data_IF_642277273983
#
_entry.id   IF_642277273983
#
_cell.length_a   1.000
_cell.length_b   1.000
_cell.length_c   1.000
_cell.angle_alpha   90.00
_cell.angle_beta   90.00
_cell.angle_gamma   90.00
#
_symmetry.space_group_name_H-M   'P 1'
#
loop_
_entity.id
_entity.type
_entity.pdbx_description
1 polymer ?
#
# COMPACT_ATOMS: atom_id res chain seq x y z
N UNK A 1 -3.23 7.27 -26.73
CA UNK A 1 -2.42 6.11 -25.93
C UNK A 1 -2.54 4.72 -26.89
N UNK A 2 -2.36 4.00 -27.18
CA UNK A 2 -2.22 3.63 -28.37
C UNK A 2 -2.33 1.40 -27.13
N UNK A 3 -2.80 0.56 -27.05
CA UNK A 3 -3.14 -0.74 -26.99
C UNK A 3 -2.89 -1.95 -28.11
N UNK A 4 -2.01 -3.16 -27.88
CA UNK A 4 -2.64 -3.90 -29.10
C UNK A 4 -3.00 -3.27 -30.24
N UNK A 5 -2.18 -2.29 -30.60
CA UNK A 5 -2.34 -1.37 -32.15
C UNK A 5 -3.88 -0.85 -31.85
N UNK A 6 -4.35 -0.96 -31.01
CA UNK A 6 -6.19 -0.29 -31.13
C UNK A 6 -6.08 1.72 -30.10
N UNK A 7 -6.23 2.67 -30.85
CA UNK A 7 -6.33 3.20 -29.79
C UNK A 7 -7.64 3.72 -28.76
N UNK A 8 -6.71 4.15 -27.64
CA UNK A 8 -7.89 3.88 -26.31
C UNK A 8 -8.67 5.17 -26.65
N UNK A 9 -10.07 4.97 -26.54
CA UNK A 9 -11.39 6.22 -26.89
C UNK A 9 -11.96 5.74 -28.29
N UNK A 10 -11.98 4.21 -28.36
CA UNK A 10 -12.88 3.24 -29.55
C UNK A 10 -14.51 3.46 -29.05
N UNK A 11 -14.83 4.01 -28.36
CA UNK A 11 -16.23 3.77 -27.37
C UNK A 11 -16.54 2.30 -26.94
N UNK A 12 -15.46 1.47 -26.50
CA UNK A 12 -15.47 0.49 -25.93
C UNK A 12 -15.06 0.04 -24.47
N UNK A 13 -15.90 -0.51 -23.82
CA UNK A 13 -15.39 -1.17 -22.46
C UNK A 13 -13.81 -1.27 -22.15
N UNK A 14 -13.47 -0.52 -20.88
CA UNK A 14 -11.64 -0.75 -20.86
C UNK A 14 -12.23 -1.15 -19.22
N UNK A 15 -11.21 -2.39 -18.92
CA UNK A 15 -11.42 -3.47 -17.87
C UNK A 15 -9.88 -3.34 -17.33
N UNK A 16 -10.21 -3.03 -16.01
CA UNK A 16 -8.45 -2.80 -15.21
C UNK A 16 -8.89 -3.97 -14.05
N UNK A 17 -7.96 -5.07 -14.39
CA UNK A 17 -7.76 -6.23 -13.01
C UNK A 17 -6.85 -6.15 -12.27
N UNK A 18 -7.51 -5.95 -11.16
CA UNK A 18 -5.97 -5.58 -9.83
C UNK A 18 -6.26 -6.86 -9.44
N UNK A 19 -5.26 -7.83 -9.78
CA UNK A 19 -5.22 -9.20 -9.85
C UNK A 19 -4.82 -9.75 -8.01
N UNK A 20 -4.16 -8.43 -7.61
CA UNK A 20 -3.01 -9.18 -6.21
C UNK A 20 -3.77 -9.47 -5.06
N UNK A 21 -5.01 -8.97 -4.80
CA UNK A 21 -5.79 -8.07 -3.65
C UNK A 21 -4.67 -7.69 -2.43
N UNK A 22 -3.43 -7.86 -2.61
CA UNK A 22 -2.84 -6.65 -1.66
C UNK A 22 -3.12 -5.66 -1.57
N UNK A 23 -3.61 -4.77 -0.64
CA UNK A 23 -3.95 -3.39 -0.28
C UNK A 23 -3.13 -2.45 -0.71
N UNK A 24 -1.68 -2.86 -0.17
CA UNK A 24 -0.61 -2.19 -1.04
C UNK A 24 -0.26 -2.01 -2.81
N UNK A 25 -0.73 -3.12 -3.23
CA UNK A 25 -0.51 -3.16 -4.28
C UNK A 25 -1.49 -2.44 -5.31
N UNK A 26 -2.50 -3.22 -4.98
CA UNK A 26 -3.90 -2.07 -5.21
C UNK A 26 -4.07 -0.71 -5.29
N UNK A 27 -3.71 -0.06 -4.52
CA UNK A 27 -3.66 1.33 -4.31
C UNK A 27 -2.43 2.13 -4.90
N UNK A 28 -1.56 0.87 -5.16
CA UNK A 28 -0.25 1.54 -6.29
C UNK A 28 -0.55 1.40 -7.77
N UNK A 29 -1.68 0.86 -7.99
CA UNK A 29 -2.19 0.36 -9.23
C UNK A 29 -3.13 2.20 -9.77
N UNK A 30 -3.99 2.24 -8.87
CA UNK A 30 -5.36 3.21 -9.06
C UNK A 30 -4.62 4.52 -9.83
N UNK A 31 -3.30 5.21 -9.30
CA UNK A 31 -2.86 6.35 -10.34
C UNK A 31 -3.11 5.39 -11.74
N UNK A 32 -2.82 4.83 -12.05
CA UNK A 32 -2.78 3.84 -13.44
C UNK A 32 -4.63 3.90 -14.24
N UNK A 33 -5.27 3.69 -13.33
CA UNK A 33 -6.44 3.30 -13.71
C UNK A 33 -7.36 4.90 -13.88
N UNK A 34 -6.97 5.74 -12.73
CA UNK A 34 -7.45 7.24 -13.06
C UNK A 34 -6.84 7.97 -14.44
N UNK A 35 -5.46 7.17 -14.46
CA UNK A 35 -4.88 8.03 -16.10
C UNK A 35 -5.81 7.60 -17.05
N UNK A 36 -5.74 6.34 -17.13
CA UNK A 36 -6.57 5.26 -17.86
C UNK A 36 -8.38 6.45 -18.27
N UNK A 37 -9.03 6.72 -17.08
CA UNK A 37 -9.93 7.55 -17.06
C UNK A 37 -10.10 9.01 -17.72
N UNK A 38 -8.95 9.50 -17.44
CA UNK A 38 -8.52 11.16 -18.31
C UNK A 38 -8.35 11.33 -19.55
N UNK A 39 -7.46 9.55 -20.00
CA UNK A 39 -7.33 9.27 -21.42
C UNK A 39 -8.82 9.00 -22.03
N UNK A 40 -9.66 8.21 -21.81
CA UNK A 40 -11.15 7.91 -22.45
C UNK A 40 -11.77 8.58 -21.58
N UNK A 41 -12.31 9.72 -21.61
CA UNK A 41 -13.46 10.55 -20.62
C UNK A 41 -15.04 9.77 -20.77
N UNK A 42 -15.27 9.16 -21.91
CA UNK A 42 -16.15 8.71 -23.03
C UNK A 42 -17.01 7.05 -22.46
N UNK A 43 -15.34 6.51 -22.59
CA UNK A 43 -15.44 4.93 -22.44
C UNK A 43 -16.29 4.13 -20.79
N UNK A 44 -16.69 2.90 -20.95
CA UNK A 44 -17.08 2.63 -19.40
C UNK A 44 -15.72 2.09 -18.92
N UNK A 45 -15.62 2.35 -18.00
CA UNK A 45 -14.50 1.80 -17.29
C UNK A 45 -14.65 0.62 -15.97
N UNK A 46 -14.20 -0.21 -15.99
CA UNK A 46 -14.30 -0.89 -14.87
C UNK A 46 -13.11 -1.87 -14.31
N UNK A 47 -13.42 -1.57 -12.78
CA UNK A 47 -12.22 -2.17 -12.26
C UNK A 47 -12.32 -3.04 -11.49
N UNK A 48 -11.93 -4.44 -11.29
CA UNK A 48 -11.83 -5.51 -11.24
C UNK A 48 -10.74 -5.71 -10.04
N UNK A 49 -11.46 -5.53 -8.69
CA UNK A 49 -10.77 -5.93 -7.67
C UNK A 49 -11.34 -6.48 -6.49
N UNK A 50 -10.45 -7.10 -5.61
CA UNK A 50 -10.78 -7.92 -4.32
C UNK A 50 -12.34 -7.74 -3.65
N UNK A 51 -13.16 -8.30 -3.51
CA UNK A 51 -14.55 -8.29 -2.96
C UNK A 51 -14.43 -7.14 -1.71
N UNK A 52 -13.80 -7.46 -0.95
CA UNK A 52 -12.86 -6.83 0.66
C UNK A 52 -12.74 -5.27 0.43
N UNK A 53 -12.21 -5.09 -0.70
CA UNK A 53 -12.28 -3.88 -1.44
C UNK A 53 -12.60 -2.56 -2.08
N UNK A 54 -13.93 -3.41 -2.38
CA UNK A 54 -14.73 -2.57 -3.33
C UNK A 54 -15.23 -1.14 -2.58
N UNK A 55 -15.42 -1.28 -1.49
CA UNK A 55 -16.20 0.13 -0.82
C UNK A 55 -15.29 1.27 -0.58
N UNK A 56 -13.73 0.33 -0.76
CA UNK A 56 -12.39 1.63 -0.41
C UNK A 56 -12.37 1.88 -2.08
N UNK A 57 -12.47 1.32 -3.10
CA UNK A 57 -12.23 1.48 -4.19
C UNK A 57 -13.31 2.60 -4.81
N UNK A 58 -14.23 2.33 -4.52
CA UNK A 58 -15.51 3.26 -4.90
C UNK A 58 -15.04 4.60 -4.49
N UNK A 59 -15.05 4.66 -3.05
CA UNK A 59 -14.85 5.81 -2.34
C UNK A 59 -13.09 6.56 -2.97
N UNK A 60 -12.87 5.99 -3.21
CA UNK A 60 -11.36 6.64 -3.82
C UNK A 60 -11.88 6.93 -4.96
N UNK A 61 -11.80 6.28 -6.15
CA UNK A 61 -12.07 6.76 -7.18
C UNK A 61 -13.28 7.28 -7.69
N UNK A 62 -14.29 7.79 -6.91
CA UNK A 62 -15.72 8.77 -7.20
C UNK A 62 -14.94 10.15 -7.40
N UNK A 63 -14.13 11.00 -7.05
CA UNK A 63 -13.94 12.17 -6.79
C UNK A 63 -13.13 12.36 -8.53
N UNK A 64 -13.02 10.70 -9.53
CA UNK A 64 -11.94 11.28 -10.31
C UNK A 64 -13.11 10.74 -11.73
N UNK A 65 -14.01 10.54 -11.66
CA UNK A 65 -15.21 9.73 -12.37
C UNK A 65 -16.02 8.87 -12.47
N UNK A 66 -16.61 8.49 -13.34
CA UNK A 66 -17.71 7.14 -13.04
C UNK A 66 -16.57 5.94 -13.37
N UNK A 67 -16.74 4.96 -12.39
CA UNK A 67 -15.85 3.87 -12.45
C UNK A 67 -17.26 2.16 -12.49
N UNK A 68 -16.99 1.38 -13.20
CA UNK A 68 -18.30 0.08 -12.50
C UNK A 68 -17.21 -0.33 -11.78
N UNK A 69 -17.02 -0.48 -10.31
CA UNK A 69 -16.41 -1.62 -9.69
C UNK A 69 -16.93 -2.78 -9.48
N UNK A 70 -16.07 -4.13 -10.14
CA UNK A 70 -16.33 -5.73 -10.09
C UNK A 70 -15.43 -6.70 -9.38
N UNK A 71 -16.08 -7.64 -8.80
CA UNK A 71 -15.53 -8.67 -7.92
C UNK A 71 -14.87 -8.95 -9.00
N UNK A 72 -13.42 -9.39 -8.67
CA UNK A 72 -12.22 -10.30 -9.44
C UNK A 72 -12.88 -11.62 -9.15
N UNK A 73 -13.43 -12.53 -8.48
CA UNK A 73 -13.73 -13.95 -8.76
C UNK A 73 -14.53 -14.05 -9.83
N UNK A 74 -15.68 -12.52 -10.39
CA UNK A 74 -16.33 -12.89 -11.06
C UNK A 74 -15.95 -12.59 -12.49
N UNK A 75 -14.42 -12.24 -12.79
CA UNK A 75 -13.64 -12.01 -13.62
C UNK A 75 -13.60 -13.31 -14.81
N UNK A 76 -13.40 -13.31 -16.03
CA UNK A 76 -14.07 -14.42 -16.60
C UNK A 76 -12.06 -14.76 -17.43
N UNK A 77 -12.07 -16.21 -16.69
CA UNK A 77 -10.78 -16.89 -16.30
C UNK A 77 -10.16 -16.65 -17.93
N UNK A 78 -10.98 -17.13 -19.23
CA UNK A 78 -10.13 -17.78 -20.22
C UNK A 78 -10.66 -16.23 -21.14
N UNK A 79 -9.74 -16.34 -22.66
CA UNK A 79 -9.69 -15.54 -23.34
C UNK A 79 -11.44 -15.70 -24.13
N UNK A 80 -11.68 -16.67 -24.41
CA UNK A 80 -13.01 -17.06 -25.08
C UNK A 80 -14.51 -16.50 -23.95
N UNK A 81 -14.36 -16.71 -22.58
CA UNK A 81 -15.08 -16.37 -22.09
C UNK A 81 -15.35 -14.53 -22.01
N UNK A 82 -14.23 -14.26 -21.98
CA UNK A 82 -13.99 -12.78 -22.47
C UNK A 82 -14.58 -12.23 -23.48
N UNK A 83 -14.33 -13.14 -24.61
CA UNK A 83 -14.79 -12.40 -26.17
C UNK A 83 -16.54 -12.21 -26.27
N UNK A 84 -16.86 -14.06 -25.18
CA UNK A 84 -18.35 -14.13 -25.35
C UNK A 84 -19.11 -12.63 -24.61
N UNK A 85 -18.32 -12.50 -23.36
CA UNK A 85 -18.70 -11.25 -22.27
C UNK A 85 -18.93 -9.79 -22.94
N UNK A 86 -17.98 -10.08 -24.48
CA UNK A 86 -17.83 -8.66 -25.07
C UNK A 86 -16.88 -8.00 -24.50
N UNK A 87 -16.20 -8.08 -23.49
CA UNK A 87 -15.64 -7.14 -22.37
C UNK A 87 -15.07 -5.81 -23.00
N UNK A 88 -14.30 -5.64 -24.37
CA UNK A 88 -13.96 -4.94 -24.79
C UNK A 88 -12.57 -5.13 -24.25
N UNK A 89 -11.50 -3.82 -23.93
CA UNK A 89 -10.20 -4.01 -24.12
C UNK A 89 -10.01 -4.09 -22.59
N UNK A 90 -9.32 -5.32 -22.24
CA UNK A 90 -9.02 -5.93 -20.93
C UNK A 90 -7.34 -5.74 -20.79
N UNK A 91 -7.25 -4.91 -19.79
CA UNK A 91 -5.29 -4.45 -19.00
C UNK A 91 -5.74 -5.32 -17.96
N UNK A 92 -4.83 -6.61 -17.27
CA UNK A 92 -4.61 -6.98 -16.51
C UNK A 92 -3.71 -6.73 -15.98
N UNK A 93 -3.65 -6.20 -14.34
CA UNK A 93 -2.49 -6.19 -13.77
C UNK A 93 -1.95 -7.37 -13.13
N UNK A 94 -1.48 -8.14 -14.41
CA UNK A 94 -0.91 -9.21 -14.18
C UNK A 94 0.82 -8.52 -13.59
N UNK A 95 1.16 -8.33 -12.17
CA UNK A 95 1.89 -8.07 -11.84
C UNK A 95 2.65 -9.70 -11.92
N UNK A 96 3.56 -9.71 -13.12
CA UNK A 96 4.10 -11.67 -13.13
C UNK A 96 4.65 -11.71 -11.71
N UNK A 97 4.77 -12.69 -11.19
CA UNK A 97 6.08 -13.48 -9.92
C UNK A 97 6.88 -12.96 -10.77
N UNK A 98 7.53 -12.45 -11.74
CA UNK A 98 8.50 -12.11 -12.63
C UNK A 98 9.03 -10.95 -11.12
N UNK A 99 9.75 -11.45 -10.43
CA UNK A 99 10.34 -10.32 -8.99
C UNK A 99 11.28 -9.65 -9.47
N UNK A 100 12.04 -9.96 -10.60
CA UNK A 100 13.17 -9.23 -11.34
C UNK A 100 12.52 -7.75 -12.09
N UNK A 101 11.60 -7.59 -12.42
CA UNK A 101 11.16 -6.23 -13.13
C UNK A 101 10.50 -5.75 -12.21
N UNK A 102 9.71 -6.18 -10.87
CA UNK A 102 9.11 -5.34 -10.82
C UNK A 102 9.82 -5.01 -9.31
N UNK A 103 11.44 -5.26 -8.54
CA UNK A 103 11.64 -4.70 -7.85
C UNK A 103 12.82 -3.78 -8.38
N UNK A 104 12.88 -3.72 -9.63
CA UNK A 104 13.49 -2.62 -9.67
C UNK A 104 13.18 -1.35 -10.47
N UNK A 105 11.70 -1.37 -10.73
CA UNK A 105 10.41 -0.41 -11.23
C UNK A 105 9.96 0.23 -9.94
N UNK A 106 9.52 1.88 -9.84
CA UNK A 106 8.56 2.19 -9.22
C UNK A 106 7.18 1.35 -9.03
N UNK A 107 6.44 0.73 -8.16
CA UNK A 107 5.16 0.57 -7.92
C UNK A 107 4.16 0.71 -9.15
N UNK A 108 4.38 2.24 -8.53
CA UNK A 108 3.46 2.66 -9.22
C UNK A 108 3.36 2.78 -11.10
N UNK A 109 5.05 3.11 -11.88
CA UNK A 109 5.51 2.30 -12.88
C UNK A 109 5.00 1.67 -13.47
N UNK A 110 5.25 0.61 -12.65
CA UNK A 110 5.00 -0.89 -12.95
C UNK A 110 3.26 -1.31 -13.66
N UNK A 111 2.44 -0.45 -12.44
CA UNK A 111 1.04 -0.39 -12.80
C UNK A 111 0.58 -0.27 -14.12
N UNK A 112 1.67 1.20 -13.92
CA UNK A 112 1.07 2.40 -15.74
C UNK A 112 2.03 1.18 -16.94
N UNK A 113 2.76 0.50 -16.70
CA UNK A 113 3.54 -0.67 -18.31
C UNK A 113 2.10 -1.94 -18.22
N UNK A 114 1.89 -2.39 -16.87
CA UNK A 114 0.98 -3.29 -17.26
C UNK A 114 -0.59 -3.08 -17.48
N UNK A 115 -1.23 -2.06 -17.20
CA UNK A 115 -2.86 -1.27 -17.35
C UNK A 115 -2.30 -0.75 -18.77
N UNK A 116 -1.76 0.24 -18.92
CA UNK A 116 -1.81 1.34 -19.60
C UNK A 116 -0.80 0.69 -21.36
N UNK A 117 0.05 -0.16 -21.20
CA UNK A 117 1.26 -0.20 -21.85
C UNK A 117 1.96 1.46 -21.76
N UNK A 118 2.17 2.03 -20.55
CA UNK A 118 2.72 3.43 -20.71
C UNK A 118 3.72 3.74 -19.29
N UNK A 119 4.32 4.90 -19.14
CA UNK A 119 5.21 5.12 -17.99
C UNK A 119 4.44 5.96 -17.89
N UNK A 120 4.07 6.61 -16.57
CA UNK A 120 3.82 7.84 -15.94
C UNK A 120 4.54 9.05 -16.80
N UNK A 121 4.04 10.15 -17.20
CA UNK A 121 5.05 11.13 -17.73
C UNK A 121 5.69 12.15 -16.46
N UNK A 122 5.30 12.03 -15.21
CA UNK A 122 6.08 12.76 -14.27
C UNK A 122 5.67 12.32 -12.85
N UNK A 123 5.67 12.70 -11.47
CA UNK A 123 5.61 12.80 -10.09
C UNK A 123 4.08 12.93 -9.98
N UNK A 124 2.97 14.01 -10.57
CA UNK A 124 1.54 14.30 -10.26
C UNK A 124 1.46 12.89 -11.10
N UNK A 125 1.76 12.16 -12.14
CA UNK A 125 0.81 11.43 -12.69
C UNK A 125 1.00 9.70 -11.68
N UNK A 126 1.66 9.90 -11.11
CA UNK A 126 2.46 8.97 -9.98
C UNK A 126 1.73 9.06 -8.84
N UNK A 127 0.81 10.63 -8.59
CA UNK A 127 0.28 10.63 -7.20
C UNK A 127 -0.28 10.34 -6.74
N UNK A 128 -1.09 9.25 -5.60
CA UNK A 128 -1.65 8.83 -5.54
C UNK A 128 -3.59 9.95 -5.07
N UNK A 129 -4.82 8.41 -5.02
CA UNK A 129 -6.19 9.66 -5.25
C UNK A 129 -5.88 10.25 -3.51
N UNK A 130 -5.98 11.77 -3.13
CA UNK A 130 -6.01 12.07 -2.40
C UNK A 130 -7.82 13.23 -2.43
N UNK A 131 -8.61 13.14 -3.08
CA UNK A 131 -9.49 13.80 -3.15
C UNK A 131 -10.83 13.18 -2.76
N UNK A 132 -10.91 11.97 -2.80
CA UNK A 132 -11.95 12.02 -1.29
C UNK A 132 -11.78 12.20 -0.06
N UNK A 133 -13.09 12.58 0.27
CA UNK A 133 -12.73 12.87 1.80
C UNK A 133 -13.06 11.95 2.72
N UNK A 134 -12.63 12.93 3.70
CA UNK A 134 -12.76 11.88 5.05
C UNK A 134 -13.59 11.38 5.77
N UNK A 135 -14.07 10.88 6.33
CA UNK A 135 -15.53 10.83 7.37
C UNK A 135 -15.00 11.63 8.34
N UNK A 136 -15.56 11.20 9.87
CA UNK A 136 -15.32 11.86 11.17
C UNK A 136 -14.58 11.11 11.66
N UNK A 137 -13.32 12.64 12.33
CA UNK A 137 -12.52 12.12 13.43
C UNK A 137 -13.36 10.87 14.27
N UNK A 138 -12.49 9.85 14.72
CA UNK A 138 -12.88 9.06 15.78
C UNK A 138 -12.66 9.42 17.28
N UNK A 139 -11.46 10.30 17.16
CA UNK A 139 -10.68 10.57 18.83
C UNK A 139 -11.04 11.88 18.96
N UNK A 140 -10.76 12.75 20.36
CA UNK A 140 -11.30 14.15 20.53
C UNK A 140 -9.68 14.50 20.73
N UNK A 141 -8.63 13.56 21.19
CA UNK A 141 -7.19 13.77 21.89
C UNK A 141 -6.42 13.29 20.37
N UNK A 142 -5.29 14.36 20.37
CA UNK A 142 -4.41 14.11 19.84
C UNK A 142 -3.81 12.71 19.42
N UNK A 143 -3.47 12.25 18.11
CA UNK A 143 -3.16 10.37 18.36
C UNK A 143 -1.88 10.30 16.99
N UNK A 144 -1.21 8.91 17.31
CA UNK A 144 -0.35 8.68 16.52
C UNK A 144 -0.76 7.03 16.38
N UNK A 145 -0.60 6.97 14.56
CA UNK A 145 -1.13 5.71 14.43
C UNK A 145 -0.25 4.58 14.11
N UNK A 146 -0.10 3.47 14.42
CA UNK A 146 1.43 2.44 14.66
C UNK A 146 0.71 1.38 13.57
N UNK A 147 1.04 1.50 12.34
CA UNK A 147 0.30 0.05 11.45
C UNK A 147 1.01 -1.07 11.99
N UNK A 148 0.73 -2.34 12.76
CA UNK A 148 1.04 -3.17 13.32
C UNK A 148 0.94 -4.59 12.73
N UNK A 149 1.87 -5.65 12.27
CA UNK A 149 2.00 -6.94 11.60
C UNK A 149 2.38 -6.84 10.12
N UNK A 150 3.02 -7.83 9.81
CA UNK A 150 3.54 -8.42 8.56
C UNK A 150 3.23 -9.49 7.99
N UNK A 151 3.22 -9.86 6.69
CA UNK A 151 3.28 -11.04 6.09
C UNK A 151 4.79 -11.39 6.22
N UNK A 152 5.58 -10.73 6.49
CA UNK A 152 7.17 -10.94 5.90
C UNK A 152 7.88 -10.69 7.28
N UNK A 153 9.22 -11.39 7.99
CA UNK A 153 10.16 -10.52 8.92
C UNK A 153 10.47 -9.45 8.55
N UNK A 154 11.12 -9.33 7.14
CA UNK A 154 11.50 -8.67 6.62
C UNK A 154 11.16 -7.55 6.70
N UNK A 155 9.93 -6.84 7.22
CA UNK A 155 9.14 -5.64 6.75
C UNK A 155 8.13 -6.08 7.93
N UNK A 156 8.55 -6.75 9.73
CA UNK A 156 8.19 -6.60 10.42
C UNK A 156 8.90 -5.08 11.57
N UNK A 157 7.39 -4.75 12.14
CA UNK A 157 8.10 -3.72 12.73
C UNK A 157 8.26 -4.23 14.26
N UNK A 158 9.46 -3.86 14.83
CA UNK A 158 10.21 -4.83 15.93
C UNK A 158 9.89 -3.96 17.07
N UNK A 159 9.44 -4.94 18.05
CA UNK A 159 8.77 -4.18 19.34
C UNK A 159 10.15 -3.09 19.98
N UNK A 160 11.39 -3.83 19.60
CA UNK A 160 12.85 -3.34 20.32
C UNK A 160 12.99 -1.65 19.62
N UNK A 161 12.41 -1.19 18.29
CA UNK A 161 11.90 -0.34 17.42
C UNK A 161 10.93 0.65 17.72
N UNK A 162 10.35 0.00 17.97
CA UNK A 162 8.84 0.78 18.10
C UNK A 162 8.20 1.01 19.79
N UNK A 163 8.52 0.16 20.94
CA UNK A 163 8.40 0.77 21.89
C UNK A 163 9.16 2.05 22.40
N UNK A 164 10.48 2.72 22.10
CA UNK A 164 10.67 3.51 22.56
C UNK A 164 10.43 5.02 21.85
N UNK A 165 9.31 4.63 20.20
CA UNK A 165 8.92 5.57 19.57
C UNK A 165 7.52 6.13 20.48
N UNK A 166 7.18 4.98 20.62
CA UNK A 166 5.46 5.10 21.77
C UNK A 166 5.65 5.35 22.83
N UNK A 167 6.54 5.30 23.63
CA UNK A 167 6.91 5.81 24.68
C UNK A 167 7.16 7.39 24.58
N UNK A 168 8.11 7.75 23.45
CA UNK A 168 8.07 9.08 23.24
C UNK A 168 6.60 9.85 22.76
N UNK A 169 5.99 9.17 21.72
CA UNK A 169 4.79 9.61 21.58
C UNK A 169 3.09 9.99 22.88
N UNK A 170 4.06 8.80 23.50
CA UNK A 170 3.07 9.57 25.11
C UNK A 170 3.14 10.23 25.71
N UNK A 171 4.92 10.63 25.59
CA UNK A 171 5.87 12.01 26.63
C UNK A 171 4.87 13.29 26.20
N UNK A 172 4.89 12.96 24.61
CA UNK A 172 4.49 14.31 24.05
C UNK A 172 3.06 14.71 24.30
N UNK A 173 1.97 13.91 25.07
CA UNK A 173 0.60 14.10 24.75
C UNK A 173 -0.45 13.10 24.15
N UNK A 174 0.46 12.55 22.72
CA UNK A 174 -0.03 11.83 22.27
C UNK A 174 -0.82 10.59 22.29
N UNK A 175 -1.78 9.98 21.95
CA UNK A 175 -2.21 8.65 22.28
C UNK A 175 -1.93 7.65 20.69
N UNK A 176 -0.89 6.92 21.50
CA UNK A 176 -0.73 5.79 20.68
C UNK A 176 -2.01 4.74 20.20
N UNK A 177 -2.28 4.65 18.94
CA UNK A 177 -3.16 3.59 18.40
C UNK A 177 -2.68 2.43 17.43
N UNK A 178 -2.79 1.18 17.62
CA UNK A 178 -2.07 0.05 17.03
C UNK A 178 -3.32 -0.53 16.32
N UNK A 179 -2.94 -0.48 15.04
CA UNK A 179 -3.98 -1.04 13.38
C UNK A 179 -3.19 -1.99 12.82
N UNK A 180 -4.06 -3.33 12.46
CA UNK A 180 -3.85 -3.72 11.74
C UNK A 180 -4.24 -5.23 11.88
N UNK A 181 -4.17 -6.06 11.22
CA UNK A 181 -4.77 -7.47 11.12
C UNK A 181 -4.20 -8.52 11.39
N UNK A 182 -4.68 -9.36 12.28
CA UNK A 182 -4.02 -11.06 12.98
C UNK A 182 -4.22 -12.09 12.48
N UNK A 183 -5.09 -12.10 11.14
CA UNK A 183 -5.49 -13.05 10.55
C UNK A 183 -5.48 -12.66 9.32
N UNK A 184 -4.32 -13.21 8.22
CA UNK A 184 -4.34 -12.89 6.43
C UNK A 184 -5.24 -13.04 5.99
N UNK A 185 -5.47 -12.27 5.35
CA UNK A 185 -6.39 -12.53 4.03
C UNK A 185 -6.31 -13.43 3.37
N UNK A 186 -6.63 -14.27 2.42
CA UNK A 186 -6.04 -15.64 1.48
C UNK A 186 -5.25 -14.77 0.51
N UNK A 187 -4.58 -15.22 0.11
CA UNK A 187 -3.59 -15.08 -1.27
C UNK A 187 -4.28 -15.68 -2.34
N UNK A 188 -5.34 -15.71 -3.34
CA UNK A 188 -5.12 -15.93 -4.41
C UNK A 188 -3.90 -17.28 -5.02
N UNK A 189 -3.10 -18.09 -4.98
CA UNK A 189 -2.39 -18.53 -5.93
C UNK A 189 -3.03 -19.07 -7.31
N UNK A 190 -2.15 -19.20 -8.29
CA UNK A 190 -2.49 -20.01 -9.32
C UNK A 190 -2.81 -21.27 -8.95
N UNK A 191 -4.51 -21.08 -9.92
CA UNK A 191 -5.10 -22.36 -9.40
C UNK A 191 -6.67 -21.81 -8.80
N UNK A 192 -6.58 -20.39 -8.21
CA UNK A 192 -7.78 -20.38 -7.41
C UNK A 192 -7.92 -20.45 -5.91
N UNK A 193 -6.79 -20.97 -5.59
CA UNK A 193 -6.83 -21.86 -4.25
C UNK A 193 -6.39 -20.64 -3.26
N UNK A 194 -7.30 -20.40 -2.39
CA UNK A 194 -7.02 -18.87 -1.29
C UNK A 194 -6.09 -20.01 0.29
N UNK A 195 -4.95 -19.28 0.14
CA UNK A 195 -4.36 -19.61 1.06
C UNK A 195 -3.76 -18.85 2.13
N UNK A 196 -4.22 -19.40 3.54
CA UNK A 196 -4.03 -18.27 4.81
C UNK A 196 -3.11 -18.15 4.52
N UNK A 197 -2.50 -16.27 4.88
CA UNK A 197 -1.10 -15.90 5.20
C UNK A 197 -1.11 -15.69 6.70
N UNK A 198 0.06 -16.46 7.53
CA UNK A 198 0.13 -15.95 8.51
C UNK A 198 0.48 -14.72 8.96
N UNK A 199 -0.16 -13.70 9.88
CA UNK A 199 0.44 -12.05 9.99
C UNK A 199 1.50 -12.35 11.21
N UNK A 200 2.14 -11.56 11.41
CA UNK A 200 3.56 -11.91 12.26
C UNK A 200 3.48 -10.21 13.00
N UNK A 201 3.42 -10.22 14.41
CA UNK A 201 3.33 -8.75 15.06
C UNK A 201 4.33 -8.78 16.25
N UNK A 202 4.83 -7.82 17.09
CA UNK A 202 5.83 -7.76 17.96
C UNK A 202 4.76 -7.42 19.30
N UNK A 203 3.37 -6.98 18.94
CA UNK A 203 2.85 -6.22 20.05
C UNK A 203 3.03 -6.65 21.63
N UNK A 204 2.81 -8.40 21.25
CA UNK A 204 2.99 -8.79 22.55
C UNK A 204 4.19 -8.98 23.64
N UNK A 205 5.13 -8.46 22.85
CA UNK A 205 6.55 -8.07 23.14
C UNK A 205 6.92 -6.91 23.83
N UNK A 206 6.19 -5.92 23.39
CA UNK A 206 5.82 -4.90 24.69
C UNK A 206 5.58 -5.05 25.56
N UNK A 207 6.56 -3.58 26.20
CA UNK A 207 6.31 -3.54 27.59
C UNK A 207 4.84 -3.87 27.84
N UNK A 208 4.80 -4.31 28.68
CA UNK A 208 2.95 -4.10 29.69
C UNK A 208 2.55 -2.86 29.73
N UNK A 209 3.12 -2.15 30.34
CA UNK A 209 2.64 -0.51 30.85
C UNK A 209 2.52 0.32 29.49
N UNK A 210 3.40 -0.19 28.54
CA UNK A 210 3.07 0.72 27.48
C UNK A 210 1.66 0.33 26.31
N UNK A 211 1.68 -1.22 26.70
CA UNK A 211 0.69 -1.76 25.74
C UNK A 211 -0.75 -1.16 26.68
N UNK A 212 -0.42 -1.27 28.07
CA UNK A 212 -1.55 -0.57 28.08
C UNK A 212 -2.43 0.94 27.97
N UNK A 213 -1.22 1.23 27.67
CA UNK A 213 -1.32 3.05 27.21
C UNK A 213 -1.76 3.03 25.75
N UNK A 214 -1.79 2.10 24.77
CA UNK A 214 -1.88 2.05 23.50
C UNK A 214 -3.20 1.70 23.34
N UNK A 215 -3.87 2.26 22.66
CA UNK A 215 -5.43 1.91 21.77
C UNK A 215 -5.17 1.24 20.69
N UNK A 216 -5.72 -0.22 21.13
CA UNK A 216 -6.05 -1.22 20.30
C UNK A 216 -6.78 -2.03 19.36
N UNK A 217 -6.50 -1.02 18.31
CA UNK A 217 -7.84 -1.11 16.85
C UNK A 217 -7.38 -2.44 16.15
N UNK A 218 -6.27 -3.26 16.45
CA UNK A 218 -6.25 -4.68 14.95
C UNK A 218 -7.55 -5.14 15.51
N UNK A 219 -7.94 -5.45 13.90
CA UNK A 219 -9.40 -6.17 13.66
C UNK A 219 -10.54 -5.59 14.13
N UNK A 220 -10.11 -4.46 14.30
CA UNK A 220 -11.21 -3.52 14.42
C UNK A 220 -12.13 -2.14 13.55
N UNK A 221 -11.55 -2.38 12.58
CA UNK A 221 -11.97 -1.46 11.64
C UNK A 221 -12.08 -2.03 10.03
N UNK A 222 -13.11 -0.99 9.91
CA UNK A 222 -12.98 -1.68 7.93
C UNK A 222 -12.08 -0.81 7.31
N UNK A 223 -12.30 -1.01 5.83
CA UNK A 223 -11.03 -0.36 5.13
C UNK A 223 -11.19 0.90 5.46
N UNK A 224 -12.53 1.64 5.13
CA UNK A 224 -12.89 3.22 5.50
C UNK A 224 -12.70 4.05 6.75
N UNK A 225 -13.24 3.30 7.50
CA UNK A 225 -12.88 3.40 9.10
C UNK A 225 -11.16 3.35 9.37
N UNK A 226 -10.59 2.42 8.61
CA UNK A 226 -8.97 2.74 9.00
C UNK A 226 -8.46 3.77 8.01
N UNK A 227 -8.88 3.90 7.16
CA UNK A 227 -8.75 5.39 6.07
C UNK A 227 -8.87 6.68 6.86
N UNK A 228 -9.97 6.53 7.21
CA UNK A 228 -10.21 7.87 8.25
C UNK A 228 -9.52 7.86 9.52
N UNK A 229 -9.48 7.44 10.00
CA UNK A 229 -8.44 6.49 11.00
C UNK A 229 -6.94 7.53 10.79
N UNK A 230 -6.70 7.08 9.71
CA UNK A 230 -4.89 7.51 9.12
C UNK A 230 -5.02 8.85 8.71
N UNK A 231 -6.57 9.36 7.79
CA UNK A 231 -6.13 10.51 7.92
C UNK A 231 -7.11 11.93 8.57
N UNK A 232 -6.70 11.64 9.96
CA UNK A 232 -7.30 12.52 10.90
C UNK A 232 -6.02 12.12 11.96
N UNK A 233 -5.41 11.12 12.09
CA UNK A 233 -3.76 10.99 12.61
C UNK A 233 -3.08 12.17 12.62
N UNK A 234 -2.48 12.93 13.54
CA UNK A 234 -1.03 13.68 13.82
C UNK A 234 0.22 12.73 13.18
N UNK A 235 0.17 11.76 13.03
CA UNK A 235 0.85 11.08 12.01
C UNK A 235 0.79 9.46 12.22
N UNK A 236 1.10 9.16 10.88
CA UNK A 236 1.43 7.32 10.85
C UNK A 236 2.72 7.18 11.22
N UNK A 237 3.13 6.04 11.99
CA UNK A 237 4.69 5.56 12.12
C UNK A 237 4.24 4.33 11.51
N UNK A 238 5.05 3.87 10.51
CA UNK A 238 4.74 2.57 10.24
C UNK A 238 6.43 1.84 9.55
N UNK A 239 6.11 0.98 8.98
CA UNK A 239 6.73 -0.21 7.89
C UNK A 239 6.38 -0.46 6.20
N UNK A 240 6.91 -0.46 5.56
CA UNK A 240 6.32 -0.68 4.34
C UNK A 240 5.35 -2.01 4.22
N UNK A 241 4.39 -1.52 3.84
CA UNK A 241 3.15 -2.05 4.04
C UNK A 241 1.99 -1.16 3.62
N UNK A 242 0.55 -2.61 3.43
CA UNK A 242 -0.45 -1.97 2.47
C UNK A 242 -1.23 -0.17 3.04
N UNK A 243 -1.34 -0.77 4.96
CA UNK A 243 -1.61 0.29 5.53
C UNK A 243 -1.25 1.61 5.72
N UNK A 244 0.58 1.93 5.44
CA UNK A 244 1.32 3.00 5.29
C UNK A 244 0.88 3.66 3.28
N UNK A 245 0.79 2.52 2.60
CA UNK A 245 -0.29 2.94 1.33
C UNK A 245 -1.11 3.63 1.33
N UNK A 246 -2.34 3.46 2.14
CA UNK A 246 -3.82 3.78 2.40
C UNK A 246 -3.81 5.20 2.93
N UNK A 247 -2.39 5.15 3.89
CA UNK A 247 -2.25 6.49 4.46
C UNK A 247 -2.16 7.37 3.38
N UNK A 248 -1.06 7.18 2.41
CA UNK A 248 -0.82 8.09 1.46
C UNK A 248 -1.80 8.23 0.31
N UNK A 249 -3.04 8.01 0.36
CA UNK A 249 -4.29 8.24 0.07
C UNK A 249 -5.04 9.07 0.96
N UNK A 250 -4.65 9.84 1.85
CA UNK A 250 -4.80 11.20 2.75
C UNK A 250 -3.81 12.14 3.23
N UNK A 251 -4.09 13.15 3.85
CA UNK A 251 -3.32 14.43 3.70
C UNK A 251 -2.24 14.08 5.12
N UNK A 252 -2.04 12.53 5.72
CA UNK A 252 -1.54 12.51 7.38
C UNK A 252 -0.37 12.45 6.69
N UNK A 253 0.76 12.71 8.15
CA UNK A 253 1.92 12.69 8.29
C UNK A 253 2.38 11.41 8.14
N UNK A 254 3.58 11.21 7.48
CA UNK A 254 3.82 9.57 7.37
C UNK A 254 5.65 9.53 8.33
N UNK A 255 5.85 8.61 8.75
CA UNK A 255 7.27 8.15 8.90
C UNK A 255 7.14 6.69 8.22
N UNK A 256 7.85 6.63 7.41
CA UNK A 256 7.62 5.47 6.26
C UNK A 256 9.17 4.75 6.56
N UNK A 257 9.11 3.82 6.99
CA UNK A 257 10.49 2.93 7.23
C UNK A 257 10.57 1.62 6.12
N UNK A 258 11.88 1.83 5.99
CA UNK A 258 11.97 0.75 4.87
C UNK A 258 13.28 -0.29 5.06
N UNK A 259 13.77 -1.54 4.94
CA UNK A 259 14.51 -2.32 4.46
C UNK A 259 15.21 -2.72 3.92
N UNK A 260 14.15 -3.61 3.59
CA UNK A 260 14.37 -4.88 2.12
C UNK A 260 14.22 -3.92 0.73
N UNK A 261 13.03 -2.85 1.10
CA UNK A 261 12.84 -2.27 -0.54
C UNK A 261 13.63 -0.72 0.26
N UNK A 262 13.38 -0.24 -0.98
CA UNK A 262 14.27 1.52 -1.22
C UNK A 262 12.93 2.50 -1.29
N UNK A 263 13.30 3.87 -0.81
CA UNK A 263 12.28 4.83 -1.56
C UNK A 263 11.89 4.73 -3.00
N UNK A 264 12.90 5.01 -3.75
CA UNK A 264 13.06 4.96 -5.05
C UNK A 264 11.59 3.75 -6.11
N UNK A 265 11.55 3.08 -5.11
CA UNK A 265 10.73 2.29 -5.28
C UNK A 265 9.54 1.88 -4.98
N UNK A 266 9.01 2.55 -3.74
CA UNK A 266 8.09 2.44 -2.87
C UNK A 266 7.66 3.50 -1.99
N UNK A 267 8.09 4.96 -2.76
CA UNK A 267 7.91 6.15 -2.54
C UNK A 267 6.00 6.34 -2.75
N UNK A 268 5.28 6.86 -1.68
CA UNK A 268 4.26 7.77 -2.00
C UNK A 268 4.33 9.01 -2.47
N UNK A 269 3.47 9.24 -3.40
CA UNK A 269 3.73 10.68 -3.91
C UNK A 269 2.29 11.33 -3.96
N UNK A 270 2.02 12.19 -3.12
CA UNK A 270 0.93 13.37 -3.02
C UNK A 270 0.92 14.60 -3.65
N UNK A 271 -0.12 14.62 -4.81
CA UNK A 271 -0.26 16.35 -5.71
C UNK A 271 1.12 16.45 -5.90
N UNK A 272 2.15 15.00 -6.26
CA UNK A 272 3.13 15.43 -7.79
C UNK A 272 4.83 15.56 -6.71
N UNK A 273 4.76 15.90 -5.26
CA UNK A 273 5.58 15.59 -4.47
C UNK A 273 5.57 14.36 -3.27
N UNK A 274 6.82 13.76 -3.87
CA UNK A 274 7.16 12.45 -2.63
C UNK A 274 7.94 12.89 -1.38
N UNK A 275 8.01 13.86 -1.13
CA UNK A 275 8.40 14.06 0.19
C UNK A 275 7.11 14.38 1.10
N UNK A 276 6.33 15.55 0.40
CA UNK A 276 5.07 16.30 1.01
C UNK A 276 4.47 15.21 2.65
N UNK A 277 4.72 15.94 3.51
CA UNK A 277 4.76 15.31 4.45
C UNK A 277 5.12 13.68 5.07
N UNK A 278 6.43 13.27 4.74
CA UNK A 278 6.16 12.04 4.43
C UNK A 278 8.33 12.15 5.01
N UNK A 279 8.48 11.20 5.73
CA UNK A 279 9.64 11.38 6.47
C UNK A 279 10.39 9.83 6.13
N UNK A 280 11.39 9.46 5.22
CA UNK A 280 11.75 8.00 4.90
C UNK A 280 12.80 7.34 5.78
N UNK A 281 13.06 6.45 6.74
CA UNK A 281 13.45 5.97 7.40
C UNK A 281 14.44 4.97 7.44
N UNK A 282 15.69 4.31 7.07
CA UNK A 282 16.35 3.28 6.64
C UNK A 282 16.95 2.62 8.11
N UNK A 283 17.57 1.59 7.65
CA UNK A 283 18.96 1.31 8.58
C UNK A 283 20.22 1.69 7.88
N UNK A 284 20.84 2.24 9.22
CA UNK A 284 22.16 3.06 9.28
C UNK A 284 23.33 1.80 8.29
N UNK A 285 23.97 2.02 7.65
CA UNK A 285 25.08 1.42 7.15
C UNK A 285 25.31 0.28 6.86
N UNK A 286 23.89 -0.58 6.73
CA UNK A 286 23.81 -1.99 6.39
C UNK A 286 23.56 -1.85 5.05
N UNK A 287 24.62 -2.61 4.12
CA UNK A 287 25.42 -2.83 2.90
C UNK A 287 23.90 -3.46 1.69
N UNK A 288 23.21 -4.38 2.79
CA UNK A 288 21.80 -5.15 2.07
C UNK A 288 20.86 -4.36 2.07
N UNK A 289 20.63 -2.98 2.48
CA UNK A 289 19.68 -2.28 2.33
C UNK A 289 18.92 -2.20 1.34
N UNK A 290 17.90 -2.50 0.70
CA UNK A 290 16.80 -2.81 0.02
C UNK A 290 17.33 -3.90 -1.26
N UNK A 291 17.85 -4.91 -0.28
CA UNK A 291 17.95 -6.22 -0.79
C UNK A 291 17.25 -6.44 -1.86
N UNK A 292 15.96 -6.46 -1.75
CA UNK A 292 14.62 -6.93 -2.41
C UNK A 292 14.95 -6.08 -4.13
N UNK A 293 15.67 -5.32 -3.91
CA UNK A 293 15.55 -4.00 -5.28
C UNK A 293 16.92 -4.62 -6.12
N UNK A 294 18.09 -4.56 -5.24
CA UNK A 294 19.44 -4.99 -5.65
C UNK A 294 19.66 -6.10 -6.00
N UNK A 295 19.20 -7.54 -5.58
CA UNK A 295 19.47 -8.36 -5.86
C UNK A 295 18.56 -9.55 -6.47
N UNK A 296 18.98 -10.44 -7.46
CA UNK A 296 18.33 -11.59 -7.37
C UNK A 296 17.37 -12.21 -6.30
N UNK A 297 16.50 -11.62 -5.97
CA UNK A 297 16.30 -12.93 -5.06
C UNK A 297 15.17 -14.03 -5.30
N UNK A 298 15.62 -15.27 -5.63
CA UNK A 298 14.50 -15.73 -6.21
C UNK A 298 12.89 -15.79 -5.02
N UNK A 299 11.99 -16.69 -5.87
CA UNK A 299 11.00 -16.57 -5.02
C UNK A 299 10.78 -16.91 -3.40
N UNK A 300 11.41 -17.91 -3.28
CA UNK A 300 11.69 -18.15 -1.75
C UNK A 300 11.81 -17.08 -0.80
N UNK A 301 13.00 -16.31 -1.42
CA UNK A 301 13.65 -15.50 -1.06
C UNK A 301 13.11 -14.51 -0.06
N UNK A 302 11.89 -14.31 -0.63
CA UNK A 302 10.66 -13.24 -0.48
C UNK A 302 10.48 -12.87 0.56
N UNK A 303 9.81 -13.85 1.53
CA UNK A 303 9.48 -14.50 3.04
C UNK A 303 10.82 -14.59 4.14
N UNK A 304 12.03 -14.48 3.83
CA UNK A 304 13.19 -15.06 4.78
C UNK A 304 14.50 -13.91 4.35
N UNK A 305 14.52 -13.14 5.34
CA UNK A 305 16.37 -12.13 5.01
C UNK A 305 17.24 -13.59 4.42
N UNK A 306 18.33 -13.41 3.53
CA UNK A 306 19.82 -13.64 3.52
C UNK A 306 20.38 -13.91 4.02
N UNK A 307 20.24 -13.29 5.58
CA UNK A 307 21.19 -13.51 6.69
C UNK A 307 20.10 -13.88 7.68
N UNK A 308 19.23 -14.41 7.47
CA UNK A 308 18.46 -15.19 8.49
C UNK A 308 16.85 -14.60 9.95
N UNK A 309 18.16 -13.45 10.07
CA UNK A 309 17.30 -12.20 10.95
C UNK A 309 16.82 -11.04 10.57
N UNK A 310 16.63 -10.53 9.83
CA UNK A 310 15.84 -9.82 9.09
C UNK A 310 16.24 -8.21 10.00
N UNK A 311 17.53 -8.48 9.76
CA UNK A 311 18.93 -7.32 10.58
C UNK A 311 18.12 -5.64 10.17
N UNK A 312 17.68 -5.69 9.08
CA UNK A 312 17.58 -4.16 8.49
C UNK A 312 16.18 -3.59 9.59
N UNK A 313 15.31 -4.43 9.87
CA UNK A 313 14.18 -4.29 10.91
C UNK A 313 14.66 -3.91 12.16
N UNK A 314 15.73 -4.77 12.88
CA UNK A 314 15.79 -5.08 13.91
C UNK A 314 17.04 -3.26 14.44
N UNK A 315 18.14 -3.16 12.92
CA UNK A 315 18.69 -1.89 12.94
C UNK A 315 18.47 -0.72 12.73
N UNK A 316 16.82 -0.45 12.52
CA UNK A 316 16.34 0.87 12.33
C UNK A 316 16.43 1.38 13.99
N UNK A 317 16.94 2.88 13.97
CA UNK A 317 16.67 3.35 15.07
C UNK A 317 15.93 4.19 15.82
N UNK A 318 15.20 4.20 16.39
CA UNK A 318 13.86 5.04 17.06
C UNK A 318 14.12 6.54 17.01
N UNK A 319 15.43 7.35 17.51
CA UNK A 319 15.68 8.27 17.01
C UNK A 319 15.72 9.14 15.40
N UNK A 320 15.44 8.21 14.64
CA UNK A 320 15.74 8.62 12.85
C UNK A 320 13.97 8.76 13.03
N UNK A 321 13.08 8.13 13.97
CA UNK A 321 11.60 7.86 12.96
C UNK A 321 10.99 9.27 14.67
N UNK A 322 11.26 9.47 15.44
CA UNK A 322 11.75 10.85 16.76
C UNK A 322 11.56 11.85 15.98
N UNK A 323 12.82 12.11 15.19
CA UNK A 323 13.48 13.22 14.33
C UNK A 323 12.64 13.75 13.34
N UNK A 324 12.13 12.39 12.59
CA UNK A 324 10.96 12.86 11.60
C UNK A 324 9.61 13.38 11.93
N UNK A 325 9.62 12.70 13.50
CA UNK A 325 8.12 13.13 14.11
C UNK A 325 8.27 14.41 14.14
N UNK A 326 9.12 15.18 14.87
CA UNK A 326 9.86 17.11 15.11
C UNK A 326 9.72 17.43 13.96
N UNK A 327 10.23 16.84 12.80
CA UNK A 327 10.38 17.57 11.43
C UNK A 327 8.79 18.08 10.88
N UNK A 328 8.50 17.03 11.19
CA UNK A 328 6.67 17.22 10.80
C UNK A 328 5.92 17.65 11.94
N UNK A 329 6.09 18.87 12.58
CA UNK A 329 5.74 19.20 13.62
C UNK A 329 5.11 19.04 15.18
N UNK A 330 5.59 17.37 14.83
CA UNK A 330 5.06 16.85 16.59
C UNK A 330 5.75 17.11 17.43
#
# INVERSE_FOLDING_TARGET
MYRDGKMLGDGLPMNFVLNHGALGDVICSLPAVIAGRKADPFSIIRVWGPSWQHELLEHLLKPYGEFEIRNFEDFPKTKAEREERNLGHTALNQMPFNTHTRNRVHMVDYAFGCLLDARPEGLLERSYPTKAPLGPRRFDEPYVVFPVGSTSENKLFRASVMAPIIKWVNEQGYVPVLVGTKTSHTKAEAGGVLTPITIIDEVDRLPPSLRIECVDLREKTTLLELRDLLGHADAVVGVDGGTLHLAGTTDANIIYAMGATIPQHRFIARNGDPSYKIRYVGPRDLECTGCQSKWRMSRHDFRFCAYKDSACMGLLHPDDFINGLKELGL
#
